data_IF_101715609225
#
_entry.id   IF_101715609225
#
_cell.length_a   1.000
_cell.length_b   1.000
_cell.length_c   1.000
_cell.angle_alpha   90.00
_cell.angle_beta   90.00
_cell.angle_gamma   90.00
#
_symmetry.space_group_name_H-M   'P 1'
#
loop_
_entity.id
_entity.type
_entity.pdbx_description
1 polymer ?
#
# COMPACT_ATOMS: atom_id res chain seq x y z
N UNK A 1 -34.27 -13.29 37.91
CA UNK A 1 -33.17 -13.73 37.13
C UNK A 1 -32.30 -12.60 37.44
N UNK A 2 -31.00 -12.62 37.60
CA UNK A 2 -29.94 -11.52 37.42
C UNK A 2 -29.17 -11.74 35.78
N UNK A 3 -29.50 -10.87 35.47
CA UNK A 3 -28.86 -11.81 33.71
C UNK A 3 -27.27 -10.98 34.16
N UNK A 4 -26.04 -11.55 33.81
CA UNK A 4 -25.11 -11.21 34.11
C UNK A 4 -24.78 -10.35 32.52
N UNK A 5 -23.68 -9.54 32.77
CA UNK A 5 -23.60 -8.57 32.39
C UNK A 5 -22.45 -9.02 31.25
N UNK A 6 -22.83 -8.59 29.67
CA UNK A 6 -22.23 -8.32 28.59
C UNK A 6 -21.18 -7.43 28.18
N UNK A 7 -19.72 -7.53 29.53
CA UNK A 7 -19.17 -7.14 29.17
C UNK A 7 -17.59 -8.03 28.57
N UNK A 8 -17.88 -9.33 28.16
CA UNK A 8 -16.51 -10.35 27.85
C UNK A 8 -16.92 -10.10 26.30
N UNK A 9 -17.74 -9.08 25.32
CA UNK A 9 -17.28 -9.22 23.77
C UNK A 9 -16.87 -7.92 23.56
N UNK A 10 -16.49 -6.77 24.19
CA UNK A 10 -15.91 -5.70 23.61
C UNK A 10 -14.19 -5.72 23.99
N UNK A 11 -13.82 -6.40 24.72
CA UNK A 11 -12.96 -6.34 25.24
C UNK A 11 -11.72 -7.23 23.84
N UNK A 12 -12.58 -8.47 23.44
CA UNK A 12 -12.35 -9.18 23.25
C UNK A 12 -11.52 -8.67 21.55
N UNK A 13 -13.13 -8.26 21.20
CA UNK A 13 -13.03 -7.44 20.17
C UNK A 13 -12.07 -6.28 19.78
N UNK A 14 -11.68 -5.84 20.67
CA UNK A 14 -10.42 -4.54 20.77
C UNK A 14 -9.33 -5.13 20.19
N UNK A 15 -9.06 -6.23 21.25
CA UNK A 15 -7.90 -6.85 21.53
C UNK A 15 -7.52 -7.56 19.85
N UNK A 16 -8.24 -8.23 19.54
CA UNK A 16 -8.37 -8.56 18.08
C UNK A 16 -8.22 -7.72 16.78
N UNK A 17 -8.94 -6.62 16.97
CA UNK A 17 -9.12 -5.49 15.97
C UNK A 17 -7.55 -4.81 15.69
N UNK A 18 -6.85 -4.41 17.09
CA UNK A 18 -5.46 -3.81 17.44
C UNK A 18 -4.66 -4.82 17.13
N UNK A 19 -4.65 -6.51 17.03
CA UNK A 19 -3.83 -6.86 16.77
C UNK A 19 -3.81 -7.63 15.35
N UNK A 20 -4.76 -7.47 14.51
CA UNK A 20 -4.90 -7.51 13.58
C UNK A 20 -4.28 -6.19 12.13
N UNK A 21 -4.75 -5.13 13.07
CA UNK A 21 -4.22 -4.05 12.37
C UNK A 21 -2.78 -3.66 13.06
N UNK A 22 -2.23 -4.54 13.85
CA UNK A 22 -0.66 -4.75 14.30
C UNK A 22 -0.23 -5.15 13.70
N UNK A 23 -0.62 -6.47 12.71
CA UNK A 23 0.01 -7.54 12.23
C UNK A 23 -0.27 -6.76 10.80
N UNK A 24 -0.87 -5.81 10.10
CA UNK A 24 -1.07 -5.41 9.00
C UNK A 24 0.31 -4.25 8.97
N UNK A 25 0.07 -3.66 9.80
CA UNK A 25 0.99 -2.72 9.98
C UNK A 25 2.83 -3.02 9.70
N UNK A 26 2.81 -4.33 10.22
CA UNK A 26 3.94 -5.12 10.13
C UNK A 26 4.41 -5.76 8.81
N UNK A 27 3.36 -6.04 8.10
CA UNK A 27 3.37 -6.71 6.60
C UNK A 27 3.64 -4.89 5.72
N UNK A 28 3.09 -4.07 5.92
CA UNK A 28 3.22 -3.03 4.71
C UNK A 28 4.82 -1.90 5.77
N UNK A 29 5.39 -2.55 6.60
CA UNK A 29 6.78 -1.68 7.00
C UNK A 29 7.70 -2.54 6.49
N UNK A 30 7.25 -3.60 6.39
CA UNK A 30 8.67 -5.02 5.68
C UNK A 30 8.35 -4.53 4.07
N UNK A 31 7.31 -4.36 3.27
CA UNK A 31 7.20 -3.69 2.14
C UNK A 31 7.76 -2.64 1.76
N UNK A 32 7.49 -1.75 2.68
CA UNK A 32 8.42 -0.09 2.52
C UNK A 32 10.10 -0.37 2.47
N UNK A 33 10.43 -1.46 3.76
CA UNK A 33 11.90 -1.71 3.74
C UNK A 33 12.26 -2.19 2.90
N UNK A 34 11.83 -3.14 2.08
CA UNK A 34 12.83 -3.93 0.75
C UNK A 34 12.25 -3.12 -0.59
N UNK A 35 11.91 -2.05 -0.85
CA UNK A 35 11.92 -0.86 -1.90
C UNK A 35 13.46 -0.90 -2.16
N UNK A 36 14.12 -1.15 -3.41
CA UNK A 36 15.00 -0.71 -3.77
C UNK A 36 15.75 0.93 -4.71
N UNK A 37 14.27 1.11 -4.76
CA UNK A 37 14.01 2.31 -5.77
C UNK A 37 13.99 4.03 -4.95
N UNK A 38 14.09 4.44 -4.68
CA UNK A 38 14.66 5.50 -3.59
C UNK A 38 13.23 6.81 -3.94
N UNK A 39 12.96 6.31 -5.72
CA UNK A 39 11.37 7.60 -5.76
C UNK A 39 10.31 6.39 -5.45
N UNK A 40 10.37 5.44 -5.61
CA UNK A 40 9.22 4.11 -5.38
C UNK A 40 8.99 4.30 -3.93
N UNK A 41 10.17 3.66 -3.16
CA UNK A 41 10.04 3.95 -1.50
C UNK A 41 9.71 5.17 -1.11
N UNK A 42 10.02 6.65 -1.77
CA UNK A 42 9.42 7.82 -1.13
C UNK A 42 7.86 7.92 -1.54
N UNK A 43 7.34 7.33 -2.18
CA UNK A 43 6.10 7.46 -2.71
C UNK A 43 5.13 6.53 -2.02
N UNK A 44 5.50 5.26 -1.66
CA UNK A 44 4.91 4.51 -0.56
C UNK A 44 5.29 4.38 0.63
N UNK A 45 6.43 6.02 0.89
CA UNK A 45 6.57 6.14 2.44
C UNK A 45 5.35 6.94 2.72
N UNK A 46 5.04 7.92 1.80
CA UNK A 46 4.08 9.47 1.88
C UNK A 46 2.84 8.42 1.66
N UNK A 47 2.42 7.92 0.80
CA UNK A 47 0.72 7.16 1.03
C UNK A 47 0.75 6.24 2.27
N UNK A 48 2.11 5.56 2.74
CA UNK A 48 1.84 5.08 3.87
C UNK A 48 1.26 5.68 4.91
N UNK A 49 1.99 7.21 5.32
CA UNK A 49 2.16 8.13 5.63
C UNK A 49 0.73 8.61 6.29
N UNK A 50 0.10 9.09 5.41
CA UNK A 50 -0.72 9.59 5.44
C UNK A 50 -1.92 8.20 5.32
N UNK A 51 -1.89 7.39 5.15
CA UNK A 51 -2.84 6.04 5.48
C UNK A 51 -2.43 5.32 7.24
N UNK A 52 -1.66 6.00 7.57
CA UNK A 52 -1.56 5.06 8.80
C UNK A 52 -2.18 6.29 9.75
N UNK A 53 -1.33 7.45 9.42
CA UNK A 53 -2.45 9.06 10.53
C UNK A 53 -3.91 8.68 10.86
N UNK A 54 -4.84 8.39 9.25
CA UNK A 54 -5.97 8.47 9.39
C UNK A 54 -6.41 6.87 9.81
N UNK A 55 -5.77 5.65 9.79
CA UNK A 55 -6.15 4.67 10.84
C UNK A 55 -5.48 4.78 11.90
N UNK A 56 -4.74 5.58 12.22
CA UNK A 56 -4.11 5.56 13.85
C UNK A 56 -5.07 6.46 14.87
N UNK A 57 -5.93 7.44 14.14
CA UNK A 57 -6.74 8.11 14.63
C UNK A 57 -8.03 7.39 15.03
N UNK A 58 -8.29 6.37 13.89
CA UNK A 58 -9.84 5.81 13.62
C UNK A 58 -9.63 4.77 14.98
N UNK A 59 -8.42 4.08 14.90
CA UNK A 59 -8.26 3.04 16.28
C UNK A 59 -8.31 3.78 17.74
N UNK A 60 -7.28 5.32 17.56
CA UNK A 60 -7.59 5.46 18.77
C UNK A 60 -8.92 6.11 19.44
N UNK A 61 -9.96 6.44 18.11
CA UNK A 61 -10.73 7.33 18.96
C UNK A 61 -12.19 5.75 19.30
N UNK A 62 -11.68 4.75 18.25
CA UNK A 62 -12.57 3.71 18.36
C UNK A 62 -12.28 3.20 20.09
N UNK A 63 -10.79 2.87 20.32
CA UNK A 63 -10.07 2.70 21.61
C UNK A 63 -10.65 3.44 22.94
N UNK A 64 -10.82 4.68 22.48
CA UNK A 64 -11.38 5.99 23.13
C UNK A 64 -12.55 5.98 23.88
N UNK A 65 -13.54 5.60 22.96
CA UNK A 65 -15.06 5.39 22.80
C UNK A 65 -15.55 3.86 23.63
N UNK A 66 -14.88 2.87 23.12
CA UNK A 66 -15.12 1.54 23.81
C UNK A 66 -14.32 1.32 25.41
N UNK A 67 -13.11 2.17 25.78
CA UNK A 67 -12.66 2.03 26.48
C UNK A 67 -12.20 3.71 27.75
N UNK A 68 -13.05 4.01 27.63
CA UNK A 68 -13.00 5.32 27.94
C UNK A 68 -12.10 5.93 29.39
N UNK A 69 -12.96 4.45 30.14
CA UNK A 69 -11.97 4.82 31.61
C UNK A 69 -10.59 4.14 31.74
N UNK A 70 -10.27 3.81 30.68
CA UNK A 70 -8.71 3.05 30.91
C UNK A 70 -7.90 4.25 29.14
N UNK A 71 -7.73 5.05 29.44
CA UNK A 71 -6.81 6.29 28.29
C UNK A 71 -5.55 5.69 28.40
N UNK A 72 -5.23 5.10 29.48
CA UNK A 72 -3.83 4.35 29.58
C UNK A 72 -3.64 3.56 28.49
N UNK A 73 -4.62 2.19 28.45
CA UNK A 73 -4.32 1.10 27.87
C UNK A 73 -4.67 1.88 26.09
N UNK A 74 -5.08 2.92 25.89
CA UNK A 74 -5.53 3.32 24.73
C UNK A 74 -4.29 3.94 24.14
N UNK A 75 -3.70 4.62 24.80
CA UNK A 75 -2.56 5.56 24.25
C UNK A 75 -1.32 4.08 23.92
N UNK A 76 -1.31 3.04 24.99
CA UNK A 76 -0.44 2.45 24.76
C UNK A 76 -0.49 0.76 23.74
N UNK A 77 -1.71 1.14 23.50
CA UNK A 77 -2.58 0.37 22.51
C UNK A 77 -2.18 1.09 20.77
N UNK A 78 -2.11 1.91 21.28
CA UNK A 78 -2.19 3.01 19.44
C UNK A 78 -0.08 3.28 19.29
N UNK A 79 0.18 3.94 20.51
CA UNK A 79 1.48 3.59 20.45
C UNK A 79 2.33 1.79 19.97
N UNK A 80 2.32 1.06 20.47
CA UNK A 80 2.09 -0.40 20.05
C UNK A 80 1.92 -0.05 18.53
N UNK A 81 0.69 0.14 17.83
CA UNK A 81 0.71 -0.08 16.68
C UNK A 81 1.26 1.25 15.61
N UNK A 82 1.96 2.00 16.21
CA UNK A 82 2.73 2.76 15.24
C UNK A 82 4.16 2.62 15.36
N UNK A 83 4.46 1.56 16.71
CA UNK A 83 5.78 0.71 16.34
C UNK A 83 6.01 -0.23 15.47
N UNK A 84 4.82 -1.13 14.99
CA UNK A 84 4.58 -2.27 13.89
C UNK A 84 5.27 -1.69 12.69
N UNK A 85 4.91 -0.49 12.59
CA UNK A 85 5.95 -0.36 11.20
C UNK A 85 6.91 -0.01 10.91
N UNK A 86 7.81 0.96 11.82
CA UNK A 86 9.24 1.08 11.62
C UNK A 86 9.80 -0.48 12.17
N UNK A 87 9.42 -1.17 13.18
CA UNK A 87 9.79 -2.28 13.13
C UNK A 87 9.70 -3.20 11.62
N UNK A 88 8.94 -3.05 11.28
CA UNK A 88 8.96 -3.99 9.85
C UNK A 88 9.73 -3.56 9.12
N UNK A 89 9.75 -2.39 9.04
CA UNK A 89 10.44 -1.93 7.73
C UNK A 89 11.89 -2.18 8.45
N UNK A 90 12.50 -1.95 9.48
CA UNK A 90 13.72 -2.34 9.72
C UNK A 90 13.84 -4.04 9.75
N UNK A 91 12.66 -4.74 9.59
CA UNK A 91 12.88 -6.17 8.83
C UNK A 91 12.95 -6.26 7.54
N UNK A 92 12.40 -5.77 7.01
CA UNK A 92 12.35 -5.88 5.73
C UNK A 92 13.68 -4.80 4.83
N UNK A 93 14.53 -3.94 5.77
CA UNK A 93 15.73 -3.43 5.68
C UNK A 93 16.76 -4.92 5.32
N UNK A 94 16.76 -5.75 6.21
CA UNK A 94 17.49 -6.56 6.39
C UNK A 94 17.22 -8.25 5.14
N UNK A 95 15.80 -7.65 5.06
CA UNK A 95 15.16 -8.90 4.06
C UNK A 95 15.73 -8.39 2.63
N UNK A 96 16.22 -6.82 2.82
CA UNK A 96 16.62 -6.38 1.32
C UNK A 96 18.18 -6.26 0.79
N UNK A 97 18.60 -6.20 1.91
CA UNK A 97 19.99 -6.69 2.03
C UNK A 97 20.37 -8.44 1.88
N UNK A 98 19.82 -9.14 2.00
CA UNK A 98 20.20 -10.49 1.97
C UNK A 98 19.44 -10.93 0.39
N UNK A 99 18.90 -10.28 -0.52
CA UNK A 99 18.27 -10.71 -1.52
C UNK A 99 19.02 -9.79 -2.76
N UNK A 100 19.64 -10.81 -3.30
CA UNK A 100 20.31 -10.19 -4.29
C UNK A 100 20.34 -10.05 -5.91
N UNK A 101 18.65 -10.23 -5.92
CA UNK A 101 18.01 -10.05 -7.59
C UNK A 101 16.95 -9.42 -7.33
N UNK A 102 16.71 -8.28 -7.92
CA UNK A 102 15.91 -7.49 -8.17
C UNK A 102 14.19 -7.94 -8.01
N UNK A 103 14.25 -8.87 -9.35
CA UNK A 103 13.33 -9.71 -9.07
C UNK A 103 12.40 -10.20 -7.86
N UNK A 104 13.43 -10.69 -7.32
CA UNK A 104 13.06 -11.42 -5.77
C UNK A 104 12.58 -10.35 -5.01
N UNK A 105 12.96 -9.19 -4.42
CA UNK A 105 12.82 -8.33 -4.44
C UNK A 105 11.17 -7.54 -4.45
N UNK A 106 10.44 -7.30 -5.94
CA UNK A 106 9.72 -6.74 -6.63
C UNK A 106 8.41 -7.75 -6.12
N UNK A 107 8.56 -8.67 -6.57
CA UNK A 107 7.98 -10.70 -5.87
C UNK A 107 6.97 -10.33 -4.34
N UNK A 108 8.55 -10.24 -3.60
CA UNK A 108 8.33 -9.93 -2.10
C UNK A 108 7.45 -8.88 -1.92
N UNK A 109 7.56 -7.75 -2.60
CA UNK A 109 6.84 -6.64 -2.14
C UNK A 109 5.37 -6.97 -2.63
N UNK A 110 5.18 -7.43 -3.65
CA UNK A 110 4.17 -7.60 -4.54
C UNK A 110 2.93 -8.39 -3.82
N UNK A 111 3.96 -9.63 -2.94
CA UNK A 111 3.16 -10.61 -1.98
C UNK A 111 2.54 -10.30 -1.14
N UNK A 112 3.96 -9.19 -0.33
CA UNK A 112 3.64 -8.48 1.62
C UNK A 112 2.36 -7.40 1.29
N UNK A 113 1.77 -6.65 -0.15
CA UNK A 113 0.93 -5.74 -0.22
C UNK A 113 -0.84 -6.64 -0.81
N UNK A 114 0.04 -7.88 -1.09
CA UNK A 114 -1.48 -8.44 -1.32
C UNK A 114 -1.32 -9.19 -0.07
N UNK A 115 -1.17 -9.39 1.03
CA UNK A 115 -1.28 -10.19 1.75
C UNK A 115 -1.93 -8.73 3.48
N UNK A 116 -1.25 -7.42 2.62
CA UNK A 116 -1.80 -6.33 3.50
C UNK A 116 -3.45 -5.78 2.80
N UNK A 117 -3.46 -6.09 2.05
CA UNK A 117 -4.53 -5.88 1.26
C UNK A 117 -6.13 -6.80 1.93
N UNK A 118 -5.41 -8.31 1.59
CA UNK A 118 -6.10 -9.57 2.82
C UNK A 118 -6.40 -8.96 4.18
N UNK A 119 -5.66 -8.70 4.99
CA UNK A 119 -5.69 -8.31 6.07
C UNK A 119 -6.77 -7.52 6.59
N UNK A 120 -6.50 -5.68 5.87
CA UNK A 120 -7.36 -5.06 5.49
C UNK A 120 -9.10 -5.65 5.39
N UNK A 121 -9.36 -6.49 4.19
CA UNK A 121 -10.49 -7.06 4.25
C UNK A 121 -10.77 -7.91 5.45
N UNK A 122 -10.09 -8.37 5.62
CA UNK A 122 -10.48 -9.18 7.08
C UNK A 122 -11.18 -8.75 8.23
N UNK A 123 -9.88 -6.92 8.22
CA UNK A 123 -10.45 -6.27 9.34
C UNK A 123 -11.98 -5.33 9.18
N UNK A 124 -12.21 -5.30 7.86
CA UNK A 124 -13.07 -4.60 7.53
C UNK A 124 -14.56 -5.60 7.11
N UNK A 125 -14.69 -6.35 7.08
CA UNK A 125 -15.52 -7.14 7.46
C UNK A 125 -15.78 -8.16 8.37
N UNK A 126 -14.82 -8.86 8.96
CA UNK A 126 -15.41 -9.71 9.83
C UNK A 126 -15.30 -8.62 11.53
N UNK A 127 -14.15 -8.09 11.80
CA UNK A 127 -14.24 -6.89 12.83
C UNK A 127 -15.06 -5.73 12.81
N UNK A 128 -15.04 -5.03 11.52
CA UNK A 128 -16.21 -3.70 11.59
C UNK A 128 -17.39 -4.62 11.43
N UNK A 129 -17.45 -4.89 9.99
CA UNK A 129 -19.15 -5.27 9.67
C UNK A 129 -20.09 -6.39 10.59
N UNK A 130 -19.64 -7.60 10.60
CA UNK A 130 -20.03 -8.73 11.81
C UNK A 130 -20.57 -8.10 12.75
N UNK A 131 -19.86 -7.37 13.57
CA UNK A 131 -20.51 -6.52 14.75
C UNK A 131 -21.95 -5.44 14.58
N UNK A 132 -21.48 -4.61 13.30
CA UNK A 132 -22.72 -3.55 13.09
C UNK A 132 -23.84 -4.78 12.47
N UNK A 133 -23.49 -6.02 12.35
CA UNK A 133 -24.95 -6.49 12.18
C UNK A 133 -25.57 -6.98 12.77
N UNK A 134 -24.79 -7.17 14.63
CA UNK A 134 -25.65 -7.59 15.51
C UNK A 134 -26.59 -6.76 16.00
N UNK A 135 -26.75 -5.39 15.34
CA UNK A 135 -27.49 -4.31 15.85
C UNK A 135 -28.83 -4.59 14.80
N UNK A 136 -30.27 -4.33 15.04
CA UNK A 136 -31.39 -4.46 14.75
C UNK A 136 -31.79 -3.82 13.25
N UNK A 137 -30.79 -3.39 12.38
CA UNK A 137 -31.40 -2.80 11.54
C UNK A 137 -30.89 -2.85 10.30
N UNK A 138 -31.54 -3.03 9.12
CA UNK A 138 -31.66 -3.62 7.73
C UNK A 138 -29.76 -3.59 7.29
N UNK A 139 -29.12 -4.94 7.73
CA UNK A 139 -28.18 -5.08 7.57
C UNK A 139 -27.03 -5.32 6.07
N UNK A 140 -28.40 -5.43 4.97
CA UNK A 140 -27.92 -5.63 3.49
C UNK A 140 -28.06 -4.60 2.83
N UNK A 141 -28.03 -3.25 3.21
CA UNK A 141 -27.89 -1.72 2.99
C UNK A 141 -26.57 -1.24 3.28
N UNK A 142 -25.99 -1.36 4.50
CA UNK A 142 -24.89 -1.46 4.74
C UNK A 142 -23.79 -2.19 4.05
N UNK A 143 -24.13 -3.37 3.77
CA UNK A 143 -23.45 -4.31 2.78
C UNK A 143 -23.37 -3.84 1.51
N UNK A 144 -24.50 -3.54 1.07
CA UNK A 144 -24.57 -2.87 -0.40
C UNK A 144 -23.88 -1.46 -0.56
N UNK A 145 -24.41 -0.77 0.10
CA UNK A 145 -23.56 0.45 0.17
C UNK A 145 -21.92 0.50 0.26
N UNK A 146 -21.32 -0.36 0.90
CA UNK A 146 -20.12 -1.01 0.96
C UNK A 146 -19.26 -1.65 -0.11
N UNK A 147 -20.16 -2.52 -0.82
CA UNK A 147 -20.12 -3.15 -2.07
C UNK A 147 -19.94 -2.01 -3.43
N UNK A 148 -20.89 -0.80 -3.40
CA UNK A 148 -20.94 -0.33 -4.43
C UNK A 148 -19.81 1.06 -4.16
N UNK A 149 -19.04 1.05 -2.81
CA UNK A 149 -18.02 2.32 -2.70
C UNK A 149 -16.64 0.93 -3.21
N UNK A 150 -16.53 -0.39 -2.91
CA UNK A 150 -15.79 -0.76 -3.69
C UNK A 150 -15.68 -1.44 -4.86
N UNK A 151 -17.32 -1.59 -5.66
CA UNK A 151 -17.43 -1.53 -7.30
C UNK A 151 -17.01 -0.37 -7.67
N UNK A 152 -17.37 0.98 -7.25
CA UNK A 152 -17.05 2.80 -7.74
C UNK A 152 -15.43 2.32 -7.92
N UNK A 153 -14.52 2.69 -6.23
CA UNK A 153 -13.45 2.03 -7.02
C UNK A 153 -12.53 1.57 -8.04
N UNK A 154 -13.48 -0.11 -7.75
CA UNK A 154 -12.85 -0.89 -9.02
C UNK A 154 -13.19 -0.57 -10.55
N UNK A 155 -14.15 0.38 -10.54
CA UNK A 155 -14.76 0.99 -11.78
C UNK A 155 -13.81 2.10 -12.07
N UNK A 156 -13.35 2.82 -11.17
CA UNK A 156 -12.78 4.23 -11.35
C UNK A 156 -10.93 3.82 -12.13
N UNK A 157 -10.36 2.92 -11.28
CA UNK A 157 -9.24 2.04 -11.64
C UNK A 157 -9.86 1.36 -13.14
N UNK A 158 -10.35 0.92 -13.80
CA UNK A 158 -10.42 0.16 -14.94
C UNK A 158 -10.30 1.44 -15.81
N UNK A 159 -11.18 2.28 -15.46
CA UNK A 159 -11.25 3.73 -16.59
C UNK A 159 -10.13 4.34 -16.43
N UNK A 160 -9.24 4.61 -15.18
CA UNK A 160 -7.62 4.96 -15.00
C UNK A 160 -6.89 4.77 -16.05
N UNK A 161 -6.97 3.15 -16.36
CA UNK A 161 -5.95 2.28 -16.63
C UNK A 161 -6.00 2.39 -18.44
N UNK A 162 -7.08 2.94 -18.69
CA UNK A 162 -7.09 3.31 -20.01
C UNK A 162 -6.66 4.63 -20.67
N UNK A 163 -6.07 5.39 -19.74
CA UNK A 163 -5.69 7.27 -20.28
C UNK A 163 -4.01 7.12 -20.70
N UNK A 164 -3.57 5.73 -20.68
CA UNK A 164 -2.34 5.66 -20.65
C UNK A 164 -1.87 5.32 -22.04
N UNK A 165 -2.47 5.40 -23.06
CA UNK A 165 -2.58 4.42 -24.57
C UNK A 165 -2.19 5.48 -25.53
N UNK A 166 -2.81 6.78 -25.11
CA UNK A 166 -2.83 7.61 -26.28
C UNK A 166 -1.66 8.62 -26.78
N UNK A 167 -1.07 9.17 -25.22
CA UNK A 167 0.35 9.81 -25.45
C UNK A 167 1.67 9.10 -25.53
N UNK A 168 2.16 8.16 -25.99
CA UNK A 168 3.36 7.31 -26.43
C UNK A 168 3.44 7.52 -28.17
N UNK A 169 2.26 8.00 -28.75
CA UNK A 169 2.48 7.95 -30.12
C UNK A 169 2.21 8.77 -31.19
N UNK A 170 2.44 10.17 -30.41
CA UNK A 170 2.66 11.61 -31.44
C UNK A 170 4.01 11.91 -30.88
N UNK A 171 4.63 11.16 -29.97
CA UNK A 171 6.51 12.16 -29.75
C UNK A 171 7.26 11.20 -31.06
N UNK A 172 6.78 9.30 -31.22
CA UNK A 172 7.74 9.03 -31.87
C UNK A 172 7.43 9.26 -33.11
N UNK A 173 6.80 10.12 -34.00
CA UNK A 173 6.62 10.23 -35.33
C UNK A 173 7.90 11.51 -36.19
N UNK A 174 8.11 12.56 -34.25
CA UNK A 174 8.58 13.67 -34.75
C UNK A 174 10.07 13.59 -34.59
N UNK A 175 10.75 12.84 -33.81
CA UNK A 175 12.03 12.25 -33.97
C UNK A 175 12.36 11.64 -34.84
N UNK A 176 11.73 10.92 -35.42
CA UNK A 176 12.30 9.87 -37.22
C UNK A 176 12.32 10.91 -38.29
N UNK A 177 11.96 11.94 -38.27
CA UNK A 177 11.92 12.99 -39.48
C UNK A 177 13.07 13.38 -39.27
N UNK A 178 13.43 13.96 -38.09
CA UNK A 178 14.65 14.77 -37.76
C UNK A 178 16.09 14.07 -37.95
N UNK A 179 16.06 12.83 -37.29
CA UNK A 179 17.30 12.36 -37.36
C UNK A 179 17.14 11.30 -39.04
N UNK A 180 16.01 11.15 -39.64
CA UNK A 180 16.61 10.82 -41.13
C UNK A 180 17.06 11.65 -42.38
N UNK A 181 16.97 13.12 -41.90
CA UNK A 181 17.99 13.83 -42.61
C UNK A 181 19.43 14.41 -42.51
N UNK A 182 19.96 14.01 -41.38
CA UNK A 182 20.91 14.56 -41.13
C UNK A 182 22.58 13.64 -41.33
N UNK A 183 21.99 12.21 -42.15
CA UNK A 183 23.19 11.44 -42.38
C UNK A 183 23.45 11.58 -43.87
N UNK A 184 22.92 12.31 -45.08
CA UNK A 184 23.76 12.37 -46.36
C UNK A 184 24.16 13.91 -46.56
N UNK A 185 25.78 13.93 -46.33
CA UNK A 185 26.46 14.62 -47.23
C UNK A 185 27.67 14.75 -46.45
N UNK A 186 28.64 13.67 -46.93
CA UNK A 186 30.01 14.98 -47.42
C UNK A 186 31.42 13.29 -47.42
N UNK A 187 31.13 13.34 -48.36
CA UNK A 187 32.43 13.07 -49.37
C UNK A 187 33.43 14.02 -49.69
N UNK A 188 34.60 13.77 -49.50
CA UNK A 188 36.32 14.09 -49.83
C UNK A 188 37.08 13.32 -49.24
N UNK A 189 37.30 12.37 -49.64
CA UNK A 189 38.91 12.44 -50.68
C UNK A 189 40.32 13.12 -50.43
N UNK A 190 41.40 12.95 -51.05
CA UNK A 190 42.81 13.10 -50.18
C UNK A 190 43.48 12.00 -49.56
N UNK A 191 44.90 11.70 -49.54
CA UNK A 191 45.75 11.36 -50.77
C UNK A 191 46.82 10.66 -49.88
N UNK A 192 47.70 9.88 -50.88
CA UNK A 192 48.55 9.06 -50.44
C UNK A 192 50.11 9.97 -49.60
N UNK A 193 50.59 8.82 -48.76
CA UNK A 193 51.81 9.29 -48.72
C UNK A 193 52.62 8.15 -48.35
N UNK A 194 53.79 7.64 -49.32
CA UNK A 194 54.43 6.49 -49.29
C UNK A 194 55.43 6.68 -47.59
N UNK A 195 56.07 5.62 -47.51
CA UNK A 195 57.53 5.68 -46.78
C UNK A 195 57.78 3.77 -47.36
N UNK A 196 58.91 3.87 -47.59
CA UNK A 196 59.77 2.88 -48.03
C UNK A 196 61.58 3.27 -47.23
N UNK A 197 61.99 2.25 -46.94
CA UNK A 197 63.32 1.75 -46.63
C UNK A 197 63.28 2.22 -44.73
#
# INVERSE_FOLDING_TARGET
>A
MKSSPHAHSHGVRSITFVLALSIHSVIEGIALGVGDNASETTALFLSLLVHKLIVAFSVGLQLARTHAHQLHWVVASVFTFALMSPLGAIIGMAVQSAASNSFSKDLTVTVLQGLAVGTFLYVTFFEVLLHERDNEHPNLLKLLVMLVGFSMIGLLRLVDNHDHSDLSHSLGNSTDIAMRGAHFGHHHHHDHHDHSH
#
